data_IF_643295598724
#
_entry.id   IF_643295598724
#
_cell.length_a   1.000
_cell.length_b   1.000
_cell.length_c   1.000
_cell.angle_alpha   90.00
_cell.angle_beta   90.00
_cell.angle_gamma   90.00
#
_symmetry.space_group_name_H-M   'P 1'
#
loop_
_entity.id
_entity.type
_entity.pdbx_description
1 polymer ?
#
# COMPACT_ATOMS: atom_id res chain seq x y z
N UNK A 1 20.25 4.28 -5.07
CA UNK A 1 18.70 4.56 -4.51
C UNK A 1 17.65 3.47 -4.27
N UNK A 2 17.37 3.46 -3.35
CA UNK A 2 16.41 2.33 -2.72
C UNK A 2 15.06 2.99 -3.19
N UNK A 3 14.87 2.55 -4.65
CA UNK A 3 13.29 3.11 -5.40
C UNK A 3 12.43 2.30 -4.12
N UNK A 4 11.15 2.90 -3.77
CA UNK A 4 10.46 2.19 -3.30
C UNK A 4 9.33 2.14 -4.08
N UNK A 5 8.70 0.98 -4.19
CA UNK A 5 7.86 0.16 -4.89
C UNK A 5 6.50 -0.27 -4.56
N UNK A 6 4.89 0.31 -5.04
CA UNK A 6 3.78 0.26 -4.75
C UNK A 6 3.75 -1.00 -4.37
N UNK A 7 3.39 -1.58 -2.70
CA UNK A 7 2.88 -2.58 -2.35
C UNK A 7 2.07 -3.63 -2.50
N UNK A 8 0.69 -3.00 -3.80
CA UNK A 8 0.22 -3.35 -4.51
C UNK A 8 -0.11 -3.40 -5.67
N UNK A 9 1.02 -2.86 -6.56
CA UNK A 9 1.10 -2.78 -7.85
C UNK A 9 2.31 -2.73 -8.66
N UNK A 10 3.93 -2.58 -7.72
CA UNK A 10 5.42 -2.94 -7.93
C UNK A 10 5.54 -1.52 -8.36
N UNK A 11 4.64 -0.41 -8.60
CA UNK A 11 5.22 0.59 -9.75
C UNK A 11 6.00 1.62 -8.98
N UNK A 12 7.04 2.42 -9.23
CA UNK A 12 7.76 3.40 -8.53
C UNK A 12 7.35 3.97 -8.00
N UNK A 13 7.12 3.88 -6.38
CA UNK A 13 6.87 5.06 -5.63
C UNK A 13 7.85 6.13 -5.85
N UNK A 14 7.03 7.32 -5.69
CA UNK A 14 8.19 8.50 -5.84
C UNK A 14 7.55 9.50 -4.60
N UNK A 15 7.77 10.56 -4.23
CA UNK A 15 8.32 11.31 -2.80
C UNK A 15 6.40 11.49 -2.86
N UNK A 16 5.40 11.20 -3.54
CA UNK A 16 3.63 11.11 -3.16
C UNK A 16 3.28 10.20 -2.78
N UNK A 17 3.90 9.26 -2.33
CA UNK A 17 4.15 7.52 -1.39
C UNK A 17 2.69 8.10 -0.41
N UNK A 18 1.89 7.18 -1.02
CA UNK A 18 0.42 6.83 0.58
C UNK A 18 1.21 6.00 1.80
N UNK A 19 0.76 6.16 2.62
CA UNK A 19 1.24 5.46 4.10
C UNK A 19 -0.24 4.69 4.35
N UNK A 20 -0.07 3.50 4.67
CA UNK A 20 -1.26 2.98 4.91
C UNK A 20 -0.87 1.87 5.46
N UNK A 21 -1.77 1.72 6.74
CA UNK A 21 -1.76 0.77 7.67
C UNK A 21 -2.17 -0.32 7.25
N UNK A 22 -1.72 -1.45 7.51
CA UNK A 22 -2.46 -2.79 7.70
C UNK A 22 -1.68 -3.45 8.43
N UNK A 23 -2.55 -3.61 9.63
CA UNK A 23 -2.38 -4.63 10.78
C UNK A 23 -1.37 -4.04 11.81
N UNK A 24 -0.08 -4.42 11.99
CA UNK A 24 0.71 -3.32 13.15
C UNK A 24 2.31 -2.81 11.83
N UNK A 25 2.06 -3.20 10.45
CA UNK A 25 2.96 -2.85 9.22
C UNK A 25 1.98 -1.53 8.71
N UNK A 26 3.09 -0.89 8.24
CA UNK A 26 2.92 0.28 7.39
C UNK A 26 3.82 0.31 6.13
N UNK A 27 2.61 0.25 4.96
CA UNK A 27 3.26 -0.17 3.70
C UNK A 27 2.98 1.15 3.00
N UNK A 28 3.46 1.50 1.85
CA UNK A 28 3.66 2.48 1.09
C UNK A 28 2.49 2.03 -0.83
N UNK A 29 1.96 3.38 -0.88
CA UNK A 29 1.19 2.43 -2.67
C UNK A 29 1.23 4.36 -3.25
N UNK A 30 1.28 3.71 -4.66
CA UNK A 30 1.38 5.12 -5.24
C UNK A 30 0.20 5.76 -5.59
N UNK A 31 -1.25 5.20 -5.13
CA UNK A 31 -2.78 5.76 -5.70
C UNK A 31 -3.80 5.18 -4.39
N UNK A 32 -4.89 6.17 -4.16
CA UNK A 32 -5.74 5.63 -3.01
C UNK A 32 -6.51 5.07 -3.45
N UNK A 33 -6.62 4.24 -4.59
CA UNK A 33 -6.93 2.95 -4.49
C UNK A 33 -6.29 1.67 -4.38
N UNK A 34 -4.87 1.85 -4.62
CA UNK A 34 -3.91 0.62 -3.86
C UNK A 34 -4.21 0.55 -2.54
N UNK A 35 -4.07 1.73 -1.87
CA UNK A 35 -4.31 2.35 -0.29
C UNK A 35 -5.89 1.24 0.04
N UNK A 36 -6.96 1.64 -1.00
CA UNK A 36 -7.74 1.12 -0.15
C UNK A 36 -8.03 -0.48 -0.94
N UNK A 37 -7.35 -1.11 -1.59
CA UNK A 37 -7.46 -2.45 -2.00
C UNK A 37 -6.87 -3.00 -0.69
N UNK A 38 -5.77 -2.72 -0.70
CA UNK A 38 -4.81 -2.91 0.46
C UNK A 38 -5.74 -3.18 1.56
N UNK A 39 -6.41 -2.18 2.03
CA UNK A 39 -6.73 -1.81 3.72
C UNK A 39 -8.05 -2.65 3.34
N UNK A 40 -8.69 -3.12 2.73
CA UNK A 40 -9.63 -3.90 2.25
C UNK A 40 -9.44 -5.43 2.63
N UNK A 41 -8.91 -5.88 2.24
CA UNK A 41 -7.58 -7.44 1.73
C UNK A 41 -7.17 -6.96 2.89
N UNK A 42 -6.54 -6.35 4.44
CA UNK A 42 -6.15 -6.71 5.74
C UNK A 42 -7.33 -6.48 6.69
N UNK A 43 -8.09 -5.75 6.75
CA UNK A 43 -9.70 -5.43 7.01
C UNK A 43 -10.41 -6.52 7.03
N UNK A 44 -10.65 -7.35 5.82
CA UNK A 44 -11.61 -8.24 5.89
C UNK A 44 -11.08 -9.71 5.36
N UNK A 45 -10.30 -9.95 6.49
CA UNK A 45 -10.45 -11.44 6.66
C UNK A 45 -11.39 -12.23 6.95
N UNK A 46 -12.24 -12.21 6.27
CA UNK A 46 -13.51 -13.24 6.21
C UNK A 46 -13.24 -14.52 4.87
N UNK A 47 -13.43 -15.49 5.06
CA UNK A 47 -13.50 -16.43 3.80
C UNK A 47 -15.15 -16.31 3.53
#
# INVERSE_FOLDING_TARGET
MTEKTCAACDCALDTNAIKVKIGDSVVEVCCDECATKLREVSAGNKP
#
